data_IF_026209872998
#
_entry.id   IF_026209872998
#
_cell.length_a   1.000
_cell.length_b   1.000
_cell.length_c   1.000
_cell.angle_alpha   90.00
_cell.angle_beta   90.00
_cell.angle_gamma   90.00
#
_symmetry.space_group_name_H-M   'P 1'
#
loop_
_entity.id
_entity.type
_entity.pdbx_description
1 polymer ?
#
# COMPACT_ATOMS: atom_id res chain seq x y z
N UNK A 1 7.34 21.71 8.97
CA UNK A 1 9.14 22.19 8.35
C UNK A 1 9.16 21.78 7.02
N UNK A 2 10.09 22.26 6.16
CA UNK A 2 9.94 21.85 4.53
C UNK A 2 10.14 20.43 4.38
N UNK A 3 11.29 19.70 5.00
CA UNK A 3 12.21 18.38 5.10
C UNK A 3 11.35 17.77 6.61
N UNK A 4 11.65 16.35 6.70
CA UNK A 4 11.68 16.32 7.85
C UNK A 4 12.95 14.81 7.33
N UNK A 5 14.03 15.15 8.32
CA UNK A 5 15.13 14.01 7.63
C UNK A 5 15.58 13.59 9.18
N UNK A 6 15.07 12.04 9.83
CA UNK A 6 15.22 11.53 10.87
C UNK A 6 17.07 11.14 11.08
N UNK A 7 17.93 10.90 9.77
CA UNK A 7 19.04 10.20 9.67
C UNK A 7 19.17 9.33 10.65
N UNK A 8 20.49 8.71 11.03
CA UNK A 8 20.65 7.66 11.91
C UNK A 8 20.32 7.45 13.03
N UNK A 9 19.57 8.63 13.27
CA UNK A 9 18.80 9.04 15.06
C UNK A 9 18.31 7.69 15.21
N UNK A 10 17.37 7.80 16.43
CA UNK A 10 17.13 6.54 17.28
C UNK A 10 15.69 6.41 16.51
N UNK A 11 15.25 7.79 16.02
CA UNK A 11 13.82 7.58 15.54
C UNK A 11 12.76 8.35 16.87
N UNK A 12 11.53 7.95 16.39
CA UNK A 12 10.71 8.59 17.07
C UNK A 12 9.98 7.55 18.10
N UNK A 13 9.80 7.13 19.15
CA UNK A 13 9.24 6.00 19.92
C UNK A 13 8.14 6.54 21.03
N UNK A 14 6.92 6.42 20.68
CA UNK A 14 5.85 6.65 21.86
C UNK A 14 5.78 5.05 22.63
N UNK A 15 5.93 5.36 24.31
CA UNK A 15 6.33 4.45 24.58
C UNK A 15 5.51 4.52 26.21
N UNK A 16 4.61 6.03 26.05
CA UNK A 16 3.74 5.73 27.44
C UNK A 16 3.99 5.37 29.08
N UNK A 17 3.26 4.80 29.43
CA UNK A 17 3.62 4.08 31.16
C UNK A 17 5.24 2.81 30.96
N UNK A 18 5.33 2.48 29.95
CA UNK A 18 6.60 1.32 29.97
C UNK A 18 7.51 2.39 29.96
N UNK A 19 8.11 3.55 29.77
CA UNK A 19 8.69 4.41 30.20
C UNK A 19 9.25 5.68 31.60
N UNK A 20 7.69 5.53 31.63
CA UNK A 20 7.01 6.65 32.90
C UNK A 20 5.76 6.02 33.53
N UNK A 21 6.11 5.40 34.66
CA UNK A 21 4.83 4.97 35.51
C UNK A 21 3.60 6.03 35.77
N UNK A 22 4.24 7.09 35.83
CA UNK A 22 3.46 8.03 35.96
C UNK A 22 1.96 8.61 34.96
N UNK A 23 2.69 8.24 33.65
CA UNK A 23 1.36 8.26 32.58
C UNK A 23 0.61 7.02 32.75
N UNK A 24 -0.78 7.33 31.63
CA UNK A 24 -1.88 6.70 31.43
C UNK A 24 -1.33 5.59 30.89
N UNK A 25 -2.05 3.77 30.95
CA UNK A 25 -1.42 3.24 29.82
C UNK A 25 -2.09 3.71 28.32
N UNK A 26 -0.94 3.17 27.58
CA UNK A 26 -0.97 3.81 26.21
C UNK A 26 -0.07 4.40 25.25
N UNK A 27 0.24 4.55 24.43
CA UNK A 27 0.85 5.22 23.63
C UNK A 27 0.20 6.34 22.94
N UNK A 28 0.93 7.26 22.83
CA UNK A 28 0.35 8.53 22.09
C UNK A 28 0.47 8.25 20.89
N UNK A 29 -0.03 9.25 19.60
CA UNK A 29 -0.12 9.02 18.29
C UNK A 29 0.74 10.40 18.03
N UNK A 30 1.49 9.52 16.73
CA UNK A 30 2.52 10.19 15.77
C UNK A 30 2.00 10.93 14.76
N UNK A 31 1.86 12.54 14.52
CA UNK A 31 1.55 13.05 13.90
C UNK A 31 2.94 13.85 12.65
N UNK A 32 3.12 13.42 11.68
CA UNK A 32 4.24 13.48 11.25
C UNK A 32 4.28 14.29 9.39
N UNK A 33 4.79 15.40 9.69
CA UNK A 33 3.88 16.42 8.94
C UNK A 33 5.37 17.18 8.34
N UNK A 34 5.50 16.55 6.76
CA UNK A 34 6.12 17.56 6.00
C UNK A 34 6.08 18.17 4.73
N UNK A 35 6.35 19.67 4.90
CA UNK A 35 6.35 20.18 3.16
C UNK A 35 4.58 20.60 3.73
N UNK A 36 3.84 20.79 4.74
CA UNK A 36 2.41 21.22 4.83
C UNK A 36 2.33 23.07 4.38
N UNK A 37 3.57 23.79 4.54
CA UNK A 37 3.65 25.11 4.47
C UNK A 37 3.38 25.34 2.96
N UNK A 38 2.30 26.02 2.34
CA UNK A 38 2.19 26.16 0.77
C UNK A 38 2.71 27.77 0.77
N UNK A 39 3.69 27.53 -0.20
CA UNK A 39 4.51 28.81 -0.98
C UNK A 39 3.79 28.94 -2.18
N UNK A 40 3.82 30.96 -2.24
CA UNK A 40 2.94 31.59 -3.23
C UNK A 40 3.95 31.44 -4.86
N UNK A 41 3.12 31.86 -5.57
CA UNK A 41 4.35 32.11 -6.93
C UNK A 41 5.31 32.41 -6.93
N UNK A 42 5.66 33.53 -5.54
CA UNK A 42 6.75 34.22 -5.93
C UNK A 42 7.67 33.44 -4.83
N UNK A 43 7.56 32.09 -4.32
CA UNK A 43 8.05 31.24 -3.28
C UNK A 43 7.90 31.75 -1.37
N UNK A 44 7.02 32.66 -1.90
CA UNK A 44 6.85 33.47 -0.25
C UNK A 44 5.98 32.22 0.61
N UNK A 45 6.14 31.81 2.05
CA UNK A 45 5.56 31.10 2.54
C UNK A 45 3.86 31.42 3.32
N UNK A 46 3.23 30.98 2.81
CA UNK A 46 1.25 31.12 2.89
C UNK A 46 1.44 30.92 4.76
N UNK A 47 0.33 31.60 5.81
CA UNK A 47 0.29 31.19 7.05
C UNK A 47 0.01 29.65 6.83
N UNK A 48 0.15 28.17 7.86
CA UNK A 48 -0.45 27.20 7.67
C UNK A 48 -1.64 27.34 8.18
N UNK A 49 -2.83 26.42 7.87
CA UNK A 49 -4.01 26.45 8.18
C UNK A 49 -3.65 25.91 9.82
N UNK A 50 -4.72 26.10 10.77
CA UNK A 50 -4.89 25.92 11.86
C UNK A 50 -5.59 24.49 12.11
N UNK A 51 -6.47 24.25 10.99
CA UNK A 51 -6.96 23.09 10.75
C UNK A 51 -5.92 21.82 10.89
N UNK A 52 -4.60 22.12 10.74
CA UNK A 52 -3.82 21.02 10.12
C UNK A 52 -3.21 20.81 11.80
N UNK A 53 -3.82 20.99 12.80
CA UNK A 53 -3.31 20.89 14.34
C UNK A 53 -4.46 20.48 15.41
N UNK A 54 -5.50 20.01 14.43
CA UNK A 54 -6.57 19.80 15.09
C UNK A 54 -6.86 18.24 14.67
N UNK A 55 -6.53 17.31 15.35
CA UNK A 55 -6.67 15.57 15.39
C UNK A 55 -7.76 14.84 14.73
N UNK A 56 -9.06 15.91 14.84
CA UNK A 56 -10.05 15.60 14.36
C UNK A 56 -10.52 15.85 12.89
N UNK A 57 -9.56 16.34 12.10
CA UNK A 57 -9.42 17.26 10.82
C UNK A 57 -8.66 16.18 10.26
N UNK A 58 -7.58 16.08 10.76
CA UNK A 58 -6.34 14.68 10.17
C UNK A 58 -7.03 13.50 9.70
N UNK A 59 -8.15 13.02 11.05
CA UNK A 59 -8.61 12.12 11.38
C UNK A 59 -9.67 11.74 10.14
N UNK A 60 -10.30 12.95 9.80
CA UNK A 60 -11.49 13.10 9.01
C UNK A 60 -10.62 12.73 7.48
N UNK A 61 -9.78 13.17 7.32
CA UNK A 61 -8.60 13.39 5.96
C UNK A 61 -8.71 12.04 5.42
N UNK A 62 -8.11 11.27 6.74
CA UNK A 62 -8.02 10.03 6.09
C UNK A 62 -8.86 9.05 6.01
N UNK A 63 -10.13 9.14 7.04
CA UNK A 63 -11.11 8.51 6.48
C UNK A 63 -11.82 8.84 5.54
N UNK A 64 -11.97 9.67 4.55
CA UNK A 64 -12.21 10.26 2.97
C UNK A 64 -11.58 9.62 2.21
N UNK A 65 -9.96 9.14 2.48
CA UNK A 65 -9.22 9.04 2.07
C UNK A 65 -9.74 7.09 1.58
N UNK A 66 -9.44 6.86 2.95
CA UNK A 66 -10.12 5.24 3.12
C UNK A 66 -11.21 4.95 2.48
N UNK A 67 -12.83 5.73 2.46
CA UNK A 67 -14.28 5.68 2.07
C UNK A 67 -13.47 5.72 0.27
N UNK A 68 -12.85 6.81 0.09
CA UNK A 68 -12.60 6.54 -1.49
C UNK A 68 -11.53 5.07 -2.12
N UNK A 69 -10.90 4.85 -1.14
CA UNK A 69 -10.28 3.44 -1.24
C UNK A 69 -11.20 1.90 -1.46
N UNK A 70 -12.57 1.96 -0.66
CA UNK A 70 -13.23 1.66 -1.21
C UNK A 70 -14.08 1.40 -2.13
N UNK A 71 -14.44 2.65 -2.71
CA UNK A 71 -15.36 3.45 -3.69
C UNK A 71 -14.01 2.48 -5.07
N UNK A 72 -13.19 2.68 -4.95
CA UNK A 72 -12.29 2.68 -6.12
C UNK A 72 -12.02 0.79 -6.64
N UNK A 73 -12.34 0.56 -5.21
CA UNK A 73 -12.52 -1.05 -5.79
C UNK A 73 -13.39 -1.53 -7.21
N UNK A 74 -14.63 -0.82 -7.23
CA UNK A 74 -15.61 -1.56 -8.53
C UNK A 74 -15.38 -0.41 -9.40
N UNK A 75 -15.11 0.96 -9.51
CA UNK A 75 -15.11 1.96 -10.12
C UNK A 75 -13.99 2.85 -10.78
N UNK A 76 -12.73 2.59 -10.29
CA UNK A 76 -11.49 2.97 -9.76
C UNK A 76 -11.76 4.55 -9.64
N UNK A 77 -13.22 5.07 -9.14
CA UNK A 77 -13.27 6.20 -8.44
C UNK A 77 -12.49 6.97 -7.65
N UNK A 78 -11.28 7.84 -8.01
CA UNK A 78 -10.88 8.91 -6.59
C UNK A 78 -11.67 9.69 -6.32
N UNK A 79 -12.17 10.54 -6.71
CA UNK A 79 -12.55 12.30 -6.90
C UNK A 79 -13.03 12.24 -5.66
N UNK A 80 -13.69 11.38 -4.07
CA UNK A 80 -13.58 11.75 -3.00
C UNK A 80 -12.32 11.88 -2.48
N UNK A 81 -11.54 11.15 -2.31
CA UNK A 81 -9.96 11.76 -2.02
C UNK A 81 -9.25 12.32 -2.49
N UNK A 82 -9.55 12.39 -3.79
CA UNK A 82 -8.90 13.85 -4.65
C UNK A 82 -9.56 15.19 -3.81
N UNK A 83 -10.52 15.18 -3.76
CA UNK A 83 -11.47 16.52 -3.42
C UNK A 83 -11.15 16.47 -1.79
N UNK A 84 -10.69 15.18 -1.02
CA UNK A 84 -10.58 15.89 0.92
C UNK A 84 -8.52 16.10 0.30
N UNK A 85 -8.54 15.94 -0.60
CA UNK A 85 -6.48 16.42 -0.78
C UNK A 85 -6.71 17.87 -1.35
N UNK A 86 -7.68 18.11 -2.01
CA UNK A 86 -8.16 19.50 -2.64
C UNK A 86 -8.18 20.27 -1.40
N UNK A 87 -9.47 19.95 -0.46
CA UNK A 87 -9.69 21.17 0.29
C UNK A 87 -8.69 21.27 1.68
N UNK A 88 -7.71 20.14 1.62
CA UNK A 88 -6.43 20.48 2.82
C UNK A 88 -5.71 20.86 2.76
N UNK A 89 -5.04 20.91 1.10
CA UNK A 89 -4.12 21.06 0.49
C UNK A 89 -4.64 21.62 -0.72
N UNK A 90 -4.84 23.08 -1.19
CA UNK A 90 -5.43 23.61 -2.02
C UNK A 90 -3.97 24.01 -2.64
N UNK A 91 -4.05 23.93 -4.19
CA UNK A 91 -2.79 23.99 -4.96
C UNK A 91 -2.59 25.50 -5.73
N UNK A 92 -4.33 26.02 -5.40
CA UNK A 92 -4.71 27.86 -5.72
C UNK A 92 -5.18 27.66 -6.86
N UNK A 93 -5.26 28.68 -7.66
CA UNK A 93 -5.46 29.28 -8.85
C UNK A 93 -4.27 29.76 -10.40
N UNK A 94 -4.41 29.27 -11.40
CA UNK A 94 -3.51 29.59 -12.43
C UNK A 94 -2.61 30.85 -12.30
N UNK A 95 -3.48 32.12 -11.33
CA UNK A 95 -3.08 33.48 -11.21
C UNK A 95 -2.10 33.59 -9.63
N UNK A 96 -2.78 32.50 -8.72
CA UNK A 96 -2.38 32.06 -6.86
C UNK A 96 -1.60 31.00 -7.24
N UNK A 97 -0.91 30.43 -7.89
CA UNK A 97 -0.64 28.92 -7.64
C UNK A 97 0.20 28.78 -6.28
N UNK A 98 -0.12 27.65 -5.81
CA UNK A 98 0.44 27.31 -4.20
C UNK A 98 0.84 25.57 -4.62
N UNK A 99 2.38 25.70 -3.84
CA UNK A 99 3.12 24.29 -3.97
C UNK A 99 3.48 24.03 -2.66
N UNK A 100 3.57 22.97 -2.69
CA UNK A 100 3.71 22.38 -1.22
C UNK A 100 5.39 21.62 -1.59
N UNK A 101 6.40 21.49 -1.05
CA UNK A 101 7.73 21.10 -0.88
C UNK A 101 8.30 20.62 0.22
N UNK A 102 8.30 19.00 0.01
CA UNK A 102 9.29 18.16 1.62
C UNK A 102 8.65 16.97 1.18
N UNK A 103 9.42 16.26 1.78
CA UNK A 103 9.93 14.83 2.02
C UNK A 103 10.09 14.35 3.60
N UNK A 104 9.78 13.36 3.77
CA UNK A 104 9.98 12.21 4.84
C UNK A 104 10.65 11.04 4.85
N UNK A 105 12.32 11.33 5.23
CA UNK A 105 12.65 10.46 5.36
C UNK A 105 13.21 9.77 6.68
N UNK A 106 13.39 8.36 6.94
CA UNK A 106 13.94 7.84 7.63
C UNK A 106 14.78 6.83 7.82
N UNK A 107 15.85 7.15 6.84
CA UNK A 107 16.86 6.67 7.03
C UNK A 107 17.80 5.63 7.97
N UNK A 108 17.70 4.51 8.51
CA UNK A 108 18.39 4.53 9.63
C UNK A 108 17.87 5.03 10.79
N UNK A 109 16.25 5.16 10.43
CA UNK A 109 15.41 5.53 11.86
C UNK A 109 13.85 4.94 11.73
N UNK A 110 13.67 5.24 13.05
CA UNK A 110 12.22 4.26 12.88
C UNK A 110 11.09 5.96 13.35
N UNK A 111 9.87 5.36 13.21
CA UNK A 111 8.71 5.75 13.91
C UNK A 111 7.90 4.81 14.70
N UNK A 112 7.99 4.53 15.54
CA UNK A 112 7.38 3.70 16.27
C UNK A 112 6.34 3.75 17.80
N UNK A 113 4.96 3.07 17.82
CA UNK A 113 4.39 3.22 18.84
C UNK A 113 4.48 1.81 19.10
N UNK A 114 4.77 1.91 21.06
CA UNK A 114 4.81 0.80 21.81
C UNK A 114 3.43 -0.04 22.28
N UNK A 115 2.84 1.13 22.19
CA UNK A 115 1.26 0.58 23.30
C UNK A 115 -0.26 1.58 22.72
N UNK A 116 -0.01 1.17 21.58
CA UNK A 116 -1.19 1.49 20.47
C UNK A 116 -1.65 3.30 20.41
N UNK A 117 -0.57 3.34 19.75
CA UNK A 117 -1.07 4.70 19.19
C UNK A 117 -1.08 4.87 17.94
N UNK A 118 -1.28 5.72 16.58
CA UNK A 118 -1.49 5.47 15.44
C UNK A 118 0.02 6.24 15.06
N UNK A 119 0.48 6.27 13.66
CA UNK A 119 1.30 7.04 13.04
C UNK A 119 0.91 7.49 11.57
N UNK A 120 0.78 9.05 11.52
CA UNK A 120 0.10 9.68 10.65
C UNK A 120 0.89 10.17 10.14
N UNK A 121 1.48 10.24 8.49
CA UNK A 121 2.36 11.15 7.92
C UNK A 121 1.40 11.46 6.82
N UNK A 122 1.88 13.08 6.67
CA UNK A 122 1.46 13.87 6.11
C UNK A 122 2.95 14.64 4.80
N UNK A 123 3.01 14.38 3.89
CA UNK A 123 4.22 14.86 2.46
C UNK A 123 2.86 15.49 1.34
N UNK A 124 2.03 16.48 1.34
CA UNK A 124 1.70 17.46 0.28
C UNK A 124 2.09 17.66 -1.09
N UNK A 125 3.86 17.69 -0.54
CA UNK A 125 4.85 18.20 -1.83
C UNK A 125 5.52 17.45 -2.04
N UNK A 126 5.42 16.08 -1.89
CA UNK A 126 6.56 15.16 -1.92
C UNK A 126 6.49 13.67 -1.16
N UNK A 127 7.29 12.91 -0.90
CA UNK A 127 7.47 11.49 -0.92
C UNK A 127 8.01 11.01 0.61
N UNK A 128 7.72 9.87 1.02
CA UNK A 128 7.98 9.16 2.25
C UNK A 128 8.82 8.17 2.02
N UNK A 129 10.05 8.22 2.50
CA UNK A 129 11.30 7.03 2.65
C UNK A 129 11.53 6.57 3.75
N UNK A 130 11.26 5.01 4.15
CA UNK A 130 10.76 4.23 5.44
C UNK A 130 12.52 3.60 5.46
N UNK A 131 13.26 4.31 4.54
CA UNK A 131 14.46 3.99 4.52
C UNK A 131 15.20 2.68 3.96
N UNK A 132 16.59 2.73 4.45
CA UNK A 132 17.25 1.31 4.12
C UNK A 132 18.16 1.01 5.35
N UNK A 133 18.33 -0.42 5.34
CA UNK A 133 18.48 -0.89 6.90
C UNK A 133 20.21 -1.61 6.69
N UNK A 134 20.64 -1.15 5.73
CA UNK A 134 22.46 -1.81 5.55
C UNK A 134 23.17 -0.85 4.93
N UNK A 135 23.84 -0.10 5.64
CA UNK A 135 25.30 0.91 4.86
C UNK A 135 26.17 -0.06 5.69
N UNK A 136 26.98 -0.19 4.18
CA UNK A 136 28.24 -0.81 4.66
C UNK A 136 29.39 -0.39 5.77
N UNK A 137 28.90 -1.12 7.20
CA UNK A 137 29.75 -1.20 8.25
C UNK A 137 29.12 -1.06 9.34
N UNK A 138 27.21 -0.86 9.10
CA UNK A 138 26.60 -0.55 10.32
C UNK A 138 25.69 -1.21 10.13
N UNK A 139 25.08 -2.23 10.79
CA UNK A 139 23.69 -3.07 11.21
C UNK A 139 23.10 -2.36 12.35
N UNK A 140 22.01 -1.93 11.85
CA UNK A 140 20.78 -1.58 13.13
C UNK A 140 20.01 -2.82 13.21
N UNK A 141 19.77 -3.20 14.00
CA UNK A 141 18.23 -4.54 14.21
C UNK A 141 17.22 -3.91 13.58
N UNK A 142 16.84 -4.90 13.28
CA UNK A 142 14.90 -4.95 13.06
C UNK A 142 13.91 -4.17 13.73
N UNK A 143 14.52 -4.33 14.96
CA UNK A 143 13.56 -2.98 16.48
C UNK A 143 14.05 -1.90 16.60
N UNK A 144 14.91 -1.15 15.30
CA UNK A 144 15.29 -0.23 15.63
C UNK A 144 15.38 0.42 14.29
N UNK A 145 14.13 0.32 13.24
CA UNK A 145 14.00 0.48 12.48
C UNK A 145 12.77 0.55 11.45
N UNK A 146 12.74 1.44 10.59
CA UNK A 146 10.71 1.49 10.12
C UNK A 146 9.89 2.20 10.46
N UNK A 147 8.59 1.81 10.36
CA UNK A 147 7.50 2.45 11.07
C UNK A 147 6.84 1.31 11.21
N UNK A 148 6.62 1.29 12.53
CA UNK A 148 5.86 0.12 13.27
C UNK A 148 5.11 0.75 14.15
N UNK A 149 3.94 -0.17 14.09
CA UNK A 149 2.76 -0.13 15.26
C UNK A 149 3.01 -1.45 16.52
N UNK A 150 2.73 -1.55 17.57
CA UNK A 150 3.35 -3.33 18.51
C UNK A 150 1.94 -3.46 18.67
N UNK A 151 1.17 -3.08 19.61
CA UNK A 151 0.23 -3.01 20.84
C UNK A 151 -1.19 -2.33 19.84
N UNK A 152 -1.29 -2.55 18.38
CA UNK A 152 -2.24 -1.97 18.05
C UNK A 152 -1.84 -0.56 17.35
N UNK A 153 -3.21 0.23 16.49
CA UNK A 153 -2.58 1.47 15.90
C UNK A 153 -2.60 1.46 14.75
N UNK A 154 -3.02 2.45 14.11
CA UNK A 154 -3.03 2.54 12.51
C UNK A 154 -2.02 2.84 12.22
N UNK A 155 -1.59 2.77 11.06
CA UNK A 155 -0.57 3.83 10.04
C UNK A 155 -1.28 3.69 9.04
N UNK A 156 -0.70 5.48 8.87
CA UNK A 156 -1.94 6.37 7.58
C UNK A 156 -1.22 7.21 7.05
N UNK A 157 -0.79 7.18 5.85
CA UNK A 157 0.52 7.77 5.34
C UNK A 157 -0.61 8.64 3.52
N UNK A 158 -0.40 10.03 3.73
CA UNK A 158 -0.26 10.77 2.24
C UNK A 158 0.53 11.24 1.87
N UNK A 159 0.97 11.10 0.53
CA UNK A 159 2.38 11.56 -0.08
C UNK A 159 1.60 11.92 -1.40
N UNK A 160 2.31 12.94 -1.78
CA UNK A 160 1.72 13.53 -3.25
C UNK A 160 2.70 13.00 -4.72
N UNK A 161 4.18 12.65 -4.01
CA UNK A 161 5.07 11.79 -5.26
C UNK A 161 4.99 10.11 -4.37
N UNK A 162 6.50 9.36 -4.27
CA UNK A 162 6.71 7.94 -3.65
C UNK A 162 6.16 7.79 -2.24
N UNK A 163 6.12 6.67 -2.10
CA UNK A 163 5.85 6.48 -0.87
C UNK A 163 6.94 5.08 -0.87
N UNK A 164 8.12 5.13 -0.44
CA UNK A 164 9.23 3.85 -0.76
C UNK A 164 9.97 3.17 0.68
N UNK A 165 9.25 1.97 0.57
CA UNK A 165 9.58 1.29 1.90
C UNK A 165 11.31 0.68 1.74
N UNK A 166 11.95 0.51 0.46
CA UNK A 166 13.50 0.15 0.31
C UNK A 166 13.78 -1.03 0.92
N UNK A 167 14.46 -1.02 1.91
CA UNK A 167 14.79 -2.48 2.97
C UNK A 167 14.39 -2.41 4.36
N UNK A 168 13.37 -1.40 4.41
CA UNK A 168 13.06 -1.16 5.69
C UNK A 168 11.90 -1.74 6.00
N UNK A 169 10.92 -1.23 6.95
CA UNK A 169 9.32 -2.11 7.52
C UNK A 169 8.35 -0.86 8.06
N UNK A 170 7.10 -1.20 7.05
CA UNK A 170 6.04 -0.71 7.46
C UNK A 170 4.99 -1.69 7.99
N UNK A 171 5.22 -2.21 9.54
CA UNK A 171 4.21 -2.77 9.95
C UNK A 171 3.51 -2.71 11.19
N UNK A 172 2.07 -3.28 11.21
CA UNK A 172 1.38 -3.16 12.33
C UNK A 172 1.43 -5.02 12.84
N UNK A 173 1.33 -4.81 14.27
CA UNK A 173 1.85 -6.01 14.46
C UNK A 173 1.01 -7.26 15.64
N UNK A 174 0.27 -6.33 16.18
CA UNK A 174 -0.40 -6.91 16.91
C UNK A 174 -2.01 -5.81 16.98
N UNK A 175 -2.51 -6.05 15.58
CA UNK A 175 -3.91 -5.73 15.05
C UNK A 175 -3.25 -3.99 14.06
N UNK A 176 -4.17 -3.45 14.04
CA UNK A 176 -4.04 -2.22 13.05
C UNK A 176 -3.90 -1.97 11.82
N UNK A 177 -4.63 -1.36 10.81
CA UNK A 177 -4.77 -1.08 9.27
C UNK A 177 -3.61 -0.13 9.14
N UNK A 178 -3.30 -0.46 7.56
CA UNK A 178 -2.17 0.23 6.91
C UNK A 178 -3.34 1.11 5.41
N UNK A 179 -2.85 2.48 5.62
CA UNK A 179 -3.48 3.32 4.59
C UNK A 179 -2.31 3.47 4.07
N UNK A 180 -1.96 3.64 2.82
CA UNK A 180 -0.79 4.37 1.97
C UNK A 180 -1.60 5.13 1.14
N UNK A 181 -1.53 6.64 0.65
CA UNK A 181 -2.22 7.44 -0.58
C UNK A 181 -1.07 7.99 -1.02
N UNK A 182 -0.82 7.27 -2.60
CA UNK A 182 0.29 8.30 -2.99
C UNK A 182 -0.33 9.09 -4.11
N UNK A 183 -0.76 10.16 -4.67
CA UNK A 183 -1.72 11.36 -5.61
C UNK A 183 -0.90 10.83 -7.13
N UNK A 184 0.46 11.20 -7.24
CA UNK A 184 0.99 11.42 -8.04
C UNK A 184 2.44 10.30 -8.15
N UNK A 185 2.48 9.63 -7.19
CA UNK A 185 3.64 8.70 -7.48
C UNK A 185 3.31 7.18 -7.20
N UNK A 186 4.49 6.32 -6.86
CA UNK A 186 4.39 4.70 -6.84
C UNK A 186 4.10 4.93 -5.06
N UNK A 187 4.19 3.19 -4.91
CA UNK A 187 4.14 2.68 -3.57
C UNK A 187 4.88 1.08 -3.78
N UNK A 188 6.08 1.36 -3.58
CA UNK A 188 7.08 -0.17 -3.09
C UNK A 188 7.55 -0.22 -1.78
N UNK A 189 7.36 -1.56 -1.70
CA UNK A 189 6.83 -2.45 -0.80
C UNK A 189 8.37 -2.79 -0.84
N UNK A 190 9.30 -2.37 -1.81
CA UNK A 190 10.78 -2.45 -1.41
C UNK A 190 11.44 -3.83 -1.44
N UNK A 191 12.89 -4.15 -1.43
CA UNK A 191 13.80 -5.62 -1.48
C UNK A 191 14.05 -5.71 -0.22
N UNK A 192 14.06 -7.12 0.42
CA UNK A 192 14.47 -7.49 1.08
C UNK A 192 13.99 -9.22 1.82
N UNK A 193 14.85 -9.89 2.67
CA UNK A 193 14.34 -11.61 2.74
C UNK A 193 12.88 -11.03 3.10
N UNK A 194 12.03 -12.25 2.67
CA UNK A 194 10.67 -12.41 3.23
C UNK A 194 10.96 -13.34 4.44
N UNK A 195 10.53 -13.03 5.32
CA UNK A 195 10.73 -13.62 6.66
C UNK A 195 9.27 -14.43 6.66
N UNK A 196 9.61 -15.55 7.54
CA UNK A 196 8.20 -16.91 7.82
C UNK A 196 6.85 -15.98 8.20
N UNK A 197 6.23 -16.84 7.84
CA UNK A 197 4.72 -16.64 7.87
C UNK A 197 3.68 -16.38 9.25
N UNK A 198 4.78 -16.66 10.48
CA UNK A 198 4.57 -16.44 11.89
C UNK A 198 5.76 -16.14 12.80
N UNK A 199 5.54 -14.70 12.82
CA UNK A 199 6.23 -14.07 13.63
C UNK A 199 5.78 -13.94 15.58
N UNK A 200 6.36 -14.30 16.07
CA UNK A 200 6.11 -14.60 17.38
C UNK A 200 5.41 -12.97 17.91
N UNK A 201 4.09 -13.58 18.97
CA UNK A 201 3.86 -12.39 20.35
C UNK A 201 5.06 -11.85 20.71
N UNK A 202 4.94 -10.21 20.30
CA UNK A 202 6.41 -9.60 21.09
C UNK A 202 6.02 -10.28 23.06
N UNK A 203 7.38 -9.82 23.59
CA UNK A 203 7.02 -10.37 24.93
C UNK A 203 8.04 -8.78 25.61
N UNK A 204 6.82 -8.63 26.74
CA UNK A 204 7.61 -7.70 27.45
C UNK A 204 8.52 -8.41 28.56
N UNK A 205 9.58 -7.89 28.79
CA UNK A 205 10.86 -8.21 29.20
C UNK A 205 11.17 -7.15 30.49
N UNK A 206 12.08 -7.17 30.89
CA UNK A 206 12.76 -6.24 32.34
C UNK A 206 13.87 -6.03 32.29
N UNK A 207 14.40 -5.03 31.51
CA UNK A 207 15.88 -4.36 30.71
C UNK A 207 16.58 -5.01 31.92
N UNK A 208 18.20 -4.64 32.19
CA UNK A 208 19.36 -4.56 33.23
C UNK A 208 18.91 -3.33 34.40
N UNK A 209 18.33 -2.18 33.90
CA UNK A 209 18.16 -1.28 34.19
C UNK A 209 17.02 -0.91 35.77
N UNK A 210 15.74 -2.02 35.14
CA UNK A 210 14.51 -2.56 35.67
C UNK A 210 13.58 -1.63 35.16
N UNK A 211 14.00 -1.41 33.54
CA UNK A 211 12.36 -0.56 33.10
C UNK A 211 12.03 -1.64 32.19
N UNK A 212 10.53 -1.74 31.97
CA UNK A 212 9.97 -2.39 31.10
C UNK A 212 10.28 -2.15 29.47
N UNK A 213 10.89 -3.11 28.49
CA UNK A 213 10.57 -3.08 27.51
C UNK A 213 10.17 -4.18 26.80
N UNK A 214 9.15 -3.51 25.57
CA UNK A 214 8.97 -4.71 24.49
C UNK A 214 9.62 -5.22 23.74
N UNK A 215 10.05 -6.49 24.20
CA UNK A 215 11.22 -7.60 22.85
C UNK A 215 9.99 -7.82 21.29
N UNK A 216 10.29 -6.80 20.59
CA UNK A 216 9.47 -6.96 19.52
C UNK A 216 10.47 -7.78 18.35
N UNK A 217 11.69 -8.25 19.02
CA UNK A 217 12.64 -8.63 17.94
C UNK A 217 12.58 -9.61 16.98
N UNK A 218 11.51 -10.75 17.49
CA UNK A 218 11.17 -11.69 16.86
C UNK A 218 10.03 -11.72 15.83
N UNK A 219 9.65 -10.69 16.18
CA UNK A 219 7.83 -10.16 15.77
C UNK A 219 7.97 -9.60 14.51
N UNK A 220 9.48 -8.64 14.18
CA UNK A 220 9.51 -7.36 13.44
C UNK A 220 10.53 -8.07 12.38
N UNK A 221 11.26 -9.39 12.09
CA UNK A 221 12.10 -9.55 11.07
C UNK A 221 11.28 -9.42 9.83
N UNK A 222 12.33 -8.97 9.08
CA UNK A 222 12.17 -8.99 7.31
C UNK A 222 11.72 -7.28 7.14
N UNK A 223 11.39 -7.07 5.67
CA UNK A 223 11.16 -6.25 4.95
C UNK A 223 9.66 -6.12 4.76
N UNK A 224 9.16 -5.01 3.92
CA UNK A 224 7.72 -4.94 3.63
C UNK A 224 6.75 -4.64 4.26
N UNK A 225 5.73 -4.40 3.24
CA UNK A 225 4.34 -3.72 4.20
C UNK A 225 3.56 -5.16 4.74
N UNK A 226 3.34 -5.33 6.01
CA UNK A 226 2.33 -5.94 6.80
C UNK A 226 1.24 -4.94 8.02
N UNK A 227 -0.30 -5.30 7.26
CA UNK A 227 -0.72 -5.07 8.31
C UNK A 227 -2.16 -6.02 8.65
N UNK A 228 -3.15 -5.60 9.37
CA UNK A 228 -4.44 -6.38 9.23
C UNK A 228 -5.10 -5.88 8.04
N UNK A 229 -6.13 -4.87 8.22
CA UNK A 229 -5.67 -4.42 6.33
C UNK A 229 -4.94 -3.45 6.29
N UNK A 230 -5.36 -3.86 4.56
CA UNK A 230 -4.01 -2.76 3.99
C UNK A 230 -4.88 -2.25 2.66
N UNK A 231 -4.73 -1.06 2.94
CA UNK A 231 -5.23 -0.11 1.46
C UNK A 231 -3.88 0.75 0.49
N UNK A 232 -3.51 0.36 -0.27
CA UNK A 232 -2.64 1.27 -0.98
C UNK A 232 -2.98 1.83 -2.45
N UNK A 233 -2.66 2.94 -2.14
CA UNK A 233 -3.67 3.81 -3.12
C UNK A 233 -2.72 4.48 -4.13
N UNK A 234 -2.53 4.47 -5.31
CA UNK A 234 -1.67 5.36 -6.18
C UNK A 234 -2.36 5.11 -7.35
N UNK A 235 -3.30 6.24 -7.66
CA UNK A 235 -4.48 6.11 -8.77
C UNK A 235 -3.68 6.34 -10.19
N UNK A 236 -2.55 7.33 -10.32
CA UNK A 236 -1.64 7.68 -11.41
C UNK A 236 -0.18 6.80 -11.74
N UNK A 237 -0.33 5.82 -10.67
CA UNK A 237 0.98 4.84 -10.49
C UNK A 237 0.98 3.52 -10.00
N UNK A 238 2.08 2.96 -9.76
CA UNK A 238 2.40 1.53 -9.57
C UNK A 238 2.60 1.65 -8.21
N UNK A 239 1.33 0.62 -7.73
CA UNK A 239 2.08 -0.70 -6.50
C UNK A 239 2.76 -1.77 -7.06
N UNK A 240 4.37 -1.47 -6.09
CA UNK A 240 5.01 -2.62 -5.82
C UNK A 240 5.23 -3.48 -4.78
N UNK A 241 4.79 -4.77 -5.02
CA UNK A 241 5.58 -5.66 -4.08
C UNK A 241 6.96 -5.49 -3.84
N UNK A 242 7.58 -5.67 -4.62
CA UNK A 242 9.07 -5.87 -4.52
C UNK A 242 9.38 -7.35 -4.31
N UNK A 243 10.38 -7.26 -3.21
CA UNK A 243 10.78 -9.01 -3.03
C UNK A 243 10.51 -8.98 -1.71
N UNK A 244 10.35 -7.71 -1.10
CA UNK A 244 9.76 -7.90 0.29
C UNK A 244 8.72 -8.33 0.27
N UNK A 245 7.63 -7.82 -0.13
CA UNK A 245 5.89 -8.60 -0.20
C UNK A 245 4.95 -7.18 0.36
N UNK A 246 3.81 -7.98 0.36
CA UNK A 246 3.07 -6.97 0.60
C UNK A 246 1.86 -8.45 1.46
N UNK A 247 1.56 -7.65 2.66
CA UNK A 247 0.97 -9.03 3.68
C UNK A 247 -0.20 -8.13 4.30
N UNK A 248 -1.92 -8.81 4.04
CA UNK A 248 -2.87 -8.60 4.75
C UNK A 248 -2.78 -9.41 5.43
N UNK A 249 -3.08 -9.25 6.96
CA UNK A 249 -3.68 -10.53 7.72
C UNK A 249 -5.66 -10.42 7.57
N UNK A 250 -6.28 -9.35 7.13
CA UNK A 250 -7.41 -9.25 6.65
C UNK A 250 -7.44 -9.01 5.49
N UNK A 251 -8.09 -8.15 4.79
CA UNK A 251 -8.57 -7.52 3.71
C UNK A 251 -7.58 -6.62 3.11
N UNK A 252 -7.44 -7.03 1.86
CA UNK A 252 -6.25 -6.26 0.68
C UNK A 252 -6.86 -5.26 0.06
N UNK A 253 -7.09 -3.63 -0.23
CA UNK A 253 -7.03 -2.78 -1.50
C UNK A 253 -5.99 -2.91 -2.17
N UNK A 254 -5.78 -2.81 -3.69
CA UNK A 254 -4.93 -1.94 -4.03
C UNK A 254 -5.80 -1.01 -5.49
N UNK A 255 -5.93 0.33 -5.60
CA UNK A 255 -6.05 1.06 -6.18
C UNK A 255 -5.16 1.64 -6.81
N UNK A 256 -4.58 1.20 -7.82
CA UNK A 256 -3.45 1.50 -8.90
C UNK A 256 -3.57 1.65 -10.56
N UNK A 257 -2.64 2.33 -11.25
CA UNK A 257 -2.48 1.93 -12.38
C UNK A 257 -2.34 0.94 -12.63
N UNK A 258 -1.27 0.54 -12.30
CA UNK A 258 -0.32 -0.76 -12.29
C UNK A 258 -0.13 -1.41 -11.16
N UNK A 259 -0.10 -2.99 -11.20
CA UNK A 259 0.68 -3.65 -9.82
C UNK A 259 1.51 -4.76 -10.18
N UNK A 260 2.63 -4.71 -9.83
CA UNK A 260 4.30 -5.35 -9.84
C UNK A 260 3.78 -6.33 -8.31
N UNK A 261 4.64 -7.39 -9.11
CA UNK A 261 4.87 -8.50 -7.96
C UNK A 261 4.07 -9.30 -6.99
N UNK A 262 2.53 -9.51 -7.78
CA UNK A 262 1.21 -10.36 -7.34
C UNK A 262 1.63 -11.56 -6.50
N UNK A 263 3.08 -12.11 -6.95
CA UNK A 263 3.16 -13.30 -6.58
C UNK A 263 3.72 -12.95 -5.00
N UNK A 264 4.46 -11.74 -4.67
CA UNK A 264 4.74 -11.79 -3.65
C UNK A 264 3.58 -11.16 -2.63
N UNK A 265 2.82 -11.25 -2.97
CA UNK A 265 1.31 -10.54 -1.81
C UNK A 265 0.14 -11.36 -1.58
N UNK A 266 0.23 -11.22 -0.01
CA UNK A 266 -0.34 -12.28 0.73
C UNK A 266 -1.68 -12.01 1.59
N UNK A 267 -2.70 -12.37 1.23
CA UNK A 267 -4.01 -11.64 1.61
C UNK A 267 -4.50 -12.98 2.49
N UNK A 268 -5.00 -12.62 3.64
CA UNK A 268 -5.98 -13.65 4.46
C UNK A 268 -7.54 -13.59 4.39
N UNK A 269 -7.47 -12.36 4.10
CA UNK A 269 -9.13 -12.01 3.49
C UNK A 269 -9.39 -11.91 1.89
N UNK A 270 -10.53 -10.77 1.63
CA UNK A 270 -10.42 -10.41 0.56
C UNK A 270 -9.53 -9.27 -0.18
N UNK A 271 -9.04 -9.48 -1.34
CA UNK A 271 -8.15 -9.39 -2.01
C UNK A 271 -8.77 -8.26 -3.26
N UNK A 272 -8.54 -7.18 -3.16
CA UNK A 272 -8.99 -6.27 -4.18
C UNK A 272 -7.83 -5.37 -5.51
N UNK A 273 -7.81 -5.24 -6.65
CA UNK A 273 -6.76 -4.64 -7.55
C UNK A 273 -5.51 -5.13 -7.89
N UNK A 274 -5.37 -6.66 -7.22
CA UNK A 274 -4.64 -7.19 -7.47
C UNK A 274 -4.57 -8.33 -9.00
N UNK A 275 -3.96 -7.94 -9.88
CA UNK A 275 -4.17 -9.03 -10.95
C UNK A 275 -4.57 -10.51 -10.78
N UNK A 276 -5.09 -11.04 -11.12
CA UNK A 276 -5.32 -12.61 -11.44
C UNK A 276 -4.30 -12.90 -12.76
N UNK A 277 -3.50 -14.03 -11.86
CA UNK A 277 -2.98 -14.88 -13.29
C UNK A 277 -3.95 -15.68 -13.85
N UNK A 278 -3.87 -16.30 -15.05
CA UNK A 278 -5.17 -16.84 -15.74
C UNK A 278 -4.81 -18.47 -14.94
N UNK A 279 -3.99 -18.80 -14.54
CA UNK A 279 -4.03 -20.15 -13.19
C UNK A 279 -4.62 -20.33 -11.81
N UNK A 280 -5.12 -19.01 -11.67
CA UNK A 280 -5.85 -18.78 -10.65
C UNK A 280 -6.85 -18.93 -10.37
N UNK A 281 -7.51 -18.17 -11.45
CA UNK A 281 -9.10 -17.74 -11.91
C UNK A 281 -10.04 -19.27 -11.30
N UNK A 282 -9.63 -19.90 -11.44
CA UNK A 282 -10.40 -21.63 -10.84
C UNK A 282 -10.09 -21.71 -9.62
N UNK A 283 -9.52 -21.50 -8.84
CA UNK A 283 -9.47 -21.01 -7.28
C UNK A 283 -10.16 -19.88 -6.83
N UNK A 284 -10.10 -18.71 -7.19
CA UNK A 284 -10.95 -17.20 -6.93
C UNK A 284 -12.60 -18.22 -6.62
N UNK A 285 -12.64 -18.52 -8.35
CA UNK A 285 -14.25 -18.84 -8.65
C UNK A 285 -14.40 -19.80 -7.69
N UNK A 286 -13.89 -20.99 -6.82
CA UNK A 286 -14.81 -21.79 -5.67
C UNK A 286 -14.70 -21.32 -4.46
N UNK A 287 -14.01 -20.22 -4.42
CA UNK A 287 -14.17 -19.44 -2.72
C UNK A 287 -15.60 -18.59 -2.82
N UNK A 288 -16.22 -18.10 -4.22
CA UNK A 288 -17.27 -17.24 -4.66
C UNK A 288 -18.15 -17.77 -4.19
N UNK A 289 -18.37 -19.01 -5.19
CA UNK A 289 -19.73 -19.98 -4.98
C UNK A 289 -20.41 -20.31 -3.33
N UNK A 290 -19.57 -20.13 -2.34
CA UNK A 290 -19.96 -19.65 -1.11
C UNK A 290 -21.45 -18.97 -0.55
N UNK A 291 -21.65 -17.64 -1.06
CA UNK A 291 -22.08 -17.06 -0.49
C UNK A 291 -22.50 -15.69 -1.76
N UNK A 292 -23.66 -15.32 -2.48
CA UNK A 292 -24.25 -14.34 -3.13
C UNK A 292 -24.76 -14.84 -4.41
N UNK A 293 -26.84 -14.92 -3.90
CA UNK A 293 -27.56 -15.28 -5.42
C UNK A 293 -27.59 -14.12 -6.33
N UNK A 294 -28.16 -14.32 -7.37
CA UNK A 294 -28.17 -13.33 -8.20
C UNK A 294 -27.62 -12.65 -9.33
N UNK A 295 -26.62 -12.49 -8.87
CA UNK A 295 -25.72 -12.34 -10.03
C UNK A 295 -24.27 -12.76 -11.26
N UNK A 296 -24.44 -14.70 -10.58
CA UNK A 296 -23.79 -15.33 -11.74
C UNK A 296 -24.85 -15.47 -12.91
N UNK A 297 -25.90 -15.13 -13.21
CA UNK A 297 -26.89 -15.97 -14.31
C UNK A 297 -26.73 -14.78 -15.27
N UNK A 298 -26.32 -13.62 -15.39
CA UNK A 298 -25.53 -12.93 -15.97
C UNK A 298 -24.37 -12.99 -17.11
N UNK A 299 -23.63 -12.93 -16.21
CA UNK A 299 -22.28 -13.47 -16.78
C UNK A 299 -22.40 -14.90 -17.20
N UNK A 300 -22.98 -15.80 -16.82
CA UNK A 300 -23.20 -17.53 -17.21
C UNK A 300 -23.66 -17.39 -18.97
N UNK A 301 -24.94 -16.37 -19.37
CA UNK A 301 -25.37 -16.25 -20.23
C UNK A 301 -24.55 -15.76 -21.29
N UNK A 302 -23.70 -14.97 -21.33
CA UNK A 302 -22.93 -14.12 -21.89
C UNK A 302 -21.69 -15.19 -22.33
N UNK A 303 -20.91 -15.78 -21.46
CA UNK A 303 -20.06 -17.05 -21.99
C UNK A 303 -21.23 -18.17 -22.54
N UNK A 304 -22.10 -18.39 -21.99
CA UNK A 304 -22.56 -19.46 -23.12
C UNK A 304 -23.53 -19.28 -24.24
N UNK A 305 -23.84 -17.98 -24.38
CA UNK A 305 -23.78 -17.47 -25.54
C UNK A 305 -22.46 -17.29 -26.67
N UNK A 306 -21.34 -16.78 -26.20
CA UNK A 306 -20.06 -16.51 -27.30
C UNK A 306 -19.68 -18.10 -27.36
N UNK A 307 -19.70 -19.18 -26.80
CA UNK A 307 -19.37 -20.47 -26.48
C UNK A 307 -20.25 -20.83 -27.97
N UNK A 308 -21.45 -21.10 -27.54
CA UNK A 308 -22.45 -21.15 -28.78
C UNK A 308 -22.35 -20.54 -30.73
N UNK A 309 -21.55 -19.46 -30.54
CA UNK A 309 -21.50 -18.57 -31.36
C UNK A 309 -20.40 -18.95 -31.98
N UNK A 310 -19.17 -18.90 -31.47
CA UNK A 310 -17.95 -19.97 -31.74
C UNK A 310 -18.08 -21.31 -32.28
N UNK A 311 -18.85 -22.18 -31.52
CA UNK A 311 -19.31 -23.46 -31.81
C UNK A 311 -19.69 -23.50 -33.82
N UNK A 312 -20.84 -22.27 -33.75
CA UNK A 312 -21.67 -22.58 -35.14
C UNK A 312 -20.79 -21.93 -35.95
N UNK A 313 -19.73 -21.29 -35.76
CA UNK A 313 -18.79 -20.69 -36.74
C UNK A 313 -17.96 -21.21 -36.88
N UNK A 314 -17.44 -22.14 -36.12
CA UNK A 314 -16.63 -23.61 -36.70
C UNK A 314 -17.29 -24.50 -37.39
N UNK A 315 -18.35 -24.57 -36.79
CA UNK A 315 -18.74 -26.16 -37.65
C UNK A 315 -18.96 -25.85 -39.30
N UNK A 316 -19.33 -24.31 -39.27
CA UNK A 316 -19.65 -23.54 -40.78
C UNK A 316 -17.97 -23.65 -41.25
N UNK A 317 -17.47 -23.58 -40.77
CA UNK A 317 -16.32 -23.60 -41.57
C UNK A 317 -15.60 -24.96 -42.04
N UNK A 318 -15.72 -25.81 -41.05
CA UNK A 318 -15.80 -27.29 -41.06
C UNK A 318 -17.13 -27.62 -42.92
N UNK A 319 -18.11 -27.02 -42.48
CA UNK A 319 -18.63 -27.53 -44.24
C UNK A 319 -18.08 -26.74 -45.65
N UNK A 320 -17.38 -25.73 -45.42
CA UNK A 320 -16.71 -25.13 -46.44
C UNK A 320 -15.75 -25.74 -46.56
N UNK A 321 -14.75 -26.75 -46.57
CA UNK A 321 -13.92 -27.01 -46.73
C UNK A 321 -13.85 -28.29 -47.33
N UNK A 322 -13.73 -28.48 -48.29
CA UNK A 322 -14.13 -29.43 -49.17
C UNK A 322 -13.02 -29.59 -49.80
N UNK A 323 -12.21 -29.97 -49.94
CA UNK A 323 -10.83 -29.58 -50.88
C UNK A 323 -10.86 -31.45 -52.55
N UNK A 324 -10.79 -30.77 -53.45
CA UNK A 324 -10.78 -31.33 -54.52
C UNK A 324 -9.53 -31.48 -54.83
N UNK A 325 -8.97 -32.54 -55.12
CA UNK A 325 -7.61 -33.18 -55.58
C UNK A 325 -7.62 -33.48 -57.09
N UNK A 326 -6.65 -32.66 -57.83
CA UNK A 326 -6.60 -32.60 -59.76
C UNK A 326 -5.20 -33.43 -59.24
N UNK A 327 -4.98 -34.55 -60.12
CA UNK A 327 -4.01 -34.91 -60.58
C UNK A 327 -3.26 -34.79 -61.60
N UNK A 328 -2.20 -34.26 -61.97
CA UNK A 328 -1.63 -33.70 -63.40
C UNK A 328 -0.58 -34.91 -63.68
N UNK A 329 -0.34 -35.75 -64.56
CA UNK A 329 0.79 -36.59 -65.29
C UNK A 329 1.46 -35.84 -65.92
N UNK A 330 2.48 -35.28 -65.79
CA UNK A 330 3.44 -34.59 -66.50
C UNK A 330 4.44 -35.71 -67.55
N UNK A 331 3.85 -36.22 -68.93
CA UNK A 331 4.62 -36.49 -69.89
C UNK A 331 5.81 -35.95 -70.34
N UNK A 332 7.25 -36.41 -70.58
CA UNK A 332 8.62 -36.00 -70.69
C UNK A 332 8.94 -35.31 -71.81
N UNK A 333 9.83 -34.48 -71.76
CA UNK A 333 10.29 -33.51 -72.89
C UNK A 333 10.70 -34.23 -74.25
N UNK A 334 10.45 -32.93 -75.40
CA UNK A 334 11.17 -33.16 -76.37
C UNK A 334 12.29 -32.14 -76.77
N UNK A 335 13.09 -32.59 -78.10
CA UNK A 335 14.37 -31.65 -77.60
C UNK A 335 14.58 -30.67 -77.79
#
# INVERSE_FOLDING_TARGET
>A
GRDIDLGASKGVVTRGNLSNPYLPEGGADLLVMAGVVAHDGNGSAVPIDAALMDEHVVDNFFAELLASAEESKDSKDYSRGEAAIADLFPTGTADAPLTYKGDISLFFSQLKTEQGGDIQMLAPGGGVNAGLASVTGFERAAADLGIITVQGGDIQAYTRDDFQVNSSRVFTISGGDILIWSAEGNIDAGKGAKTASATPPPQLRIDQNGNFVLDVSQSIAGSGIKGSNVALIAPTGEVNAGDAGIRAGGNLTIGADRVVGADNIQVGGISTGVPISNDGAAAAAATSAGNVGSEATSATASLSQNLAEAVRAAEELKNAFKPTFITAEVIGHGE
#
